data_IF_004100855678
#
_entry.id   IF_004100855678
#
_cell.length_a   1.000
_cell.length_b   1.000
_cell.length_c   1.000
_cell.angle_alpha   90.00
_cell.angle_beta   90.00
_cell.angle_gamma   90.00
#
_symmetry.space_group_name_H-M   'P 1'
#
loop_
_entity.id
_entity.type
_entity.pdbx_description
1 polymer ?
#
# COMPACT_ATOMS: atom_id res chain seq x y z
N UNK A 1 5.63 8.58 3.42
CA UNK A 1 4.21 8.24 2.52
C UNK A 1 3.44 8.73 2.97
N UNK A 2 1.96 8.88 2.16
CA UNK A 2 1.43 10.30 2.31
C UNK A 2 -0.19 10.07 3.20
N UNK A 3 0.05 8.98 3.32
CA UNK A 3 -1.59 8.32 4.06
C UNK A 3 -0.66 7.75 5.32
N UNK A 4 0.32 7.21 5.87
CA UNK A 4 0.87 6.97 7.28
C UNK A 4 1.14 5.75 6.99
N UNK A 5 1.09 4.87 6.27
CA UNK A 5 1.15 3.36 5.61
C UNK A 5 2.46 3.39 5.22
N UNK A 6 3.33 1.94 5.25
CA UNK A 6 3.91 1.63 4.90
C UNK A 6 4.66 -0.10 4.81
N UNK A 7 5.28 -0.39 4.31
CA UNK A 7 6.08 -2.06 4.17
C UNK A 7 7.38 -1.73 4.83
N UNK A 8 7.50 -1.23 5.99
CA UNK A 8 8.92 -0.91 6.54
C UNK A 8 10.07 -2.11 7.38
N UNK A 9 9.11 -3.01 7.66
CA UNK A 9 9.36 -4.26 7.88
C UNK A 9 8.18 -5.23 7.47
N UNK A 10 8.84 -6.97 7.69
CA UNK A 10 8.02 -8.00 7.50
C UNK A 10 6.36 -7.89 7.81
N UNK A 11 5.94 -7.41 9.19
CA UNK A 11 4.76 -7.69 9.65
C UNK A 11 4.24 -6.28 10.30
N UNK A 12 4.16 -5.23 9.21
CA UNK A 12 3.59 -4.14 9.48
C UNK A 12 2.25 -4.06 8.89
N UNK A 13 1.82 -5.07 8.67
CA UNK A 13 0.31 -5.65 8.10
C UNK A 13 -0.30 -5.73 9.98
N UNK A 14 0.24 -5.90 10.93
CA UNK A 14 0.18 -5.96 12.49
C UNK A 14 -0.64 -4.45 12.91
N UNK A 15 -1.74 -4.36 12.95
CA UNK A 15 -2.55 -3.47 13.69
C UNK A 15 -2.87 -2.58 11.90
N UNK A 16 -2.92 -2.99 11.00
CA UNK A 16 -2.93 -2.20 9.84
C UNK A 16 -2.36 -1.16 9.19
N UNK A 17 -0.96 -1.84 9.46
CA UNK A 17 -0.30 -0.04 8.78
C UNK A 17 0.52 -0.45 7.79
N UNK A 18 0.34 -1.60 7.07
CA UNK A 18 0.75 -1.81 5.69
C UNK A 18 0.05 -1.03 4.62
N UNK A 19 0.54 -0.70 3.77
CA UNK A 19 0.65 -0.09 2.56
C UNK A 19 0.19 -1.07 1.19
N UNK A 20 -0.88 -1.45 1.78
CA UNK A 20 -1.78 -3.29 0.71
C UNK A 20 -2.90 -2.05 0.23
N UNK A 21 -3.38 -2.00 -0.52
CA UNK A 21 -4.53 -2.18 -1.29
C UNK A 21 -5.34 -3.49 -1.83
N UNK A 22 -6.46 -3.94 -1.83
CA UNK A 22 -7.17 -5.29 -2.22
C UNK A 22 -8.13 -5.00 -2.58
N UNK A 23 -8.96 -5.56 -3.82
CA UNK A 23 -10.30 -5.78 -4.38
C UNK A 23 -10.87 -6.79 -4.83
N UNK A 24 -12.08 -6.76 -4.22
CA UNK A 24 -12.49 -8.54 -4.91
C UNK A 24 -13.09 -8.54 -6.10
N UNK A 25 -13.06 -8.05 -7.18
CA UNK A 25 -13.44 -8.06 -8.59
C UNK A 25 -12.79 -6.91 -9.21
N UNK A 26 -11.24 -6.67 -9.49
CA UNK A 26 -10.86 -5.31 -9.88
C UNK A 26 -11.37 -5.23 -11.55
N UNK A 27 -11.47 -3.96 -11.30
CA UNK A 27 -11.79 -3.02 -12.53
C UNK A 27 -10.37 -2.83 -13.48
N UNK A 28 -9.75 -2.04 -12.64
CA UNK A 28 -8.50 -1.74 -13.31
C UNK A 28 -6.99 -1.95 -11.96
N UNK A 29 -6.09 -1.77 -12.31
CA UNK A 29 -4.32 -1.64 -11.38
C UNK A 29 -3.67 -0.24 -11.96
N UNK A 30 -2.94 0.83 -10.88
CA UNK A 30 -2.60 1.20 -11.62
C UNK A 30 -1.10 1.59 -10.64
N UNK A 31 -0.11 2.24 -10.91
CA UNK A 31 1.55 2.08 -10.54
C UNK A 31 1.90 4.03 -11.10
N UNK A 32 2.05 4.45 -10.08
CA UNK A 32 2.58 5.81 -10.50
C UNK A 32 4.20 5.62 -9.90
N UNK A 33 5.40 6.28 -10.74
CA UNK A 33 6.57 6.43 -10.64
C UNK A 33 6.44 8.07 -9.98
N UNK A 34 6.88 7.96 -8.77
CA UNK A 34 7.05 9.28 -8.25
C UNK A 34 8.45 10.39 -8.60
N UNK A 35 8.68 11.50 -9.03
CA UNK A 35 9.79 12.38 -8.69
C UNK A 35 10.90 11.72 -7.16
N UNK A 36 12.51 12.41 -7.88
CA UNK A 36 13.04 12.03 -6.54
C UNK A 36 13.15 13.00 -5.40
#
# INVERSE_FOLDING_TARGET
MRDGKAYAFAFDDVGAFESLVHDGDPRAAGLILSPF
#
